data_IF_629893379280
#
_entry.id   IF_629893379280
#
_cell.length_a   1.000
_cell.length_b   1.000
_cell.length_c   1.000
_cell.angle_alpha   90.00
_cell.angle_beta   90.00
_cell.angle_gamma   90.00
#
_symmetry.space_group_name_H-M   'P 1'
#
loop_
_entity.id
_entity.type
_entity.pdbx_description
1 polymer ?
#
# COMPACT_ATOMS: atom_id res chain seq x y z
N UNK A 1 -22.11 75.96 -11.76
CA UNK A 1 -21.55 74.54 -12.15
C UNK A 1 -20.27 73.80 -11.80
N UNK A 2 -20.40 73.36 -10.71
CA UNK A 2 -18.71 72.63 -10.40
C UNK A 2 -18.42 71.23 -10.99
N UNK A 3 -17.75 70.99 -10.97
CA UNK A 3 -17.30 69.42 -11.72
C UNK A 3 -17.08 68.66 -10.23
N UNK A 4 -17.69 67.48 -10.02
CA UNK A 4 -17.76 66.31 -8.80
C UNK A 4 -16.55 65.89 -9.30
N UNK A 5 -15.72 65.97 -8.52
CA UNK A 5 -14.60 64.33 -8.78
C UNK A 5 -15.11 63.18 -8.26
N UNK A 6 -15.11 62.13 -8.29
CA UNK A 6 -15.05 60.85 -8.31
C UNK A 6 -13.71 60.31 -8.42
N UNK A 7 -13.10 60.10 -6.70
CA UNK A 7 -12.16 59.19 -6.63
C UNK A 7 -12.35 57.83 -6.45
N UNK A 8 -12.36 57.15 -7.39
CA UNK A 8 -12.35 55.28 -7.42
C UNK A 8 -11.19 55.00 -6.31
N UNK A 9 -11.46 54.35 -5.26
CA UNK A 9 -10.64 53.73 -4.92
C UNK A 9 -10.18 52.02 -5.32
N UNK A 10 -9.36 52.35 -5.57
CA UNK A 10 -8.56 50.40 -6.05
C UNK A 10 -8.03 49.79 -5.03
N UNK A 11 -9.41 48.92 -4.51
CA UNK A 11 -8.65 47.63 -3.39
C UNK A 11 -8.23 46.73 -4.45
N UNK A 12 -6.73 46.62 -4.29
CA UNK A 12 -6.18 45.24 -4.02
C UNK A 12 -6.08 44.04 -3.75
N UNK A 13 -7.18 43.57 -3.69
CA UNK A 13 -7.10 42.01 -2.95
C UNK A 13 -4.92 41.15 -3.50
N UNK A 14 -4.39 41.31 -2.22
CA UNK A 14 -3.33 40.80 -2.07
C UNK A 14 -3.38 38.83 -1.65
N UNK A 15 -3.83 38.74 -2.84
CA UNK A 15 -3.32 37.02 -2.92
C UNK A 15 -2.16 35.99 -2.14
N UNK A 16 -2.45 36.30 -0.90
CA UNK A 16 -1.72 35.39 -0.32
C UNK A 16 -0.93 33.81 -0.56
N UNK A 17 -0.13 33.94 -1.90
CA UNK A 17 0.28 32.69 -2.37
C UNK A 17 0.92 31.95 -1.05
N UNK A 18 0.36 30.53 -0.45
CA UNK A 18 1.05 29.97 0.57
C UNK A 18 1.92 29.05 -0.22
N UNK A 19 3.01 29.26 0.15
CA UNK A 19 3.73 28.50 -0.59
C UNK A 19 3.25 26.82 -0.61
N UNK A 20 3.41 26.05 -1.56
CA UNK A 20 3.86 24.80 -1.75
C UNK A 20 4.74 24.01 -1.18
N UNK A 21 4.37 23.47 0.20
CA UNK A 21 5.26 22.45 1.04
C UNK A 21 5.34 21.29 0.20
N UNK A 22 6.84 21.71 -0.39
CA UNK A 22 7.14 20.61 -1.19
C UNK A 22 7.24 18.97 -0.26
N UNK A 23 6.66 17.69 -0.84
CA UNK A 23 6.33 17.10 -0.23
C UNK A 23 7.72 16.05 -0.06
N UNK A 24 8.16 15.94 1.04
CA UNK A 24 9.23 15.03 2.20
C UNK A 24 9.29 13.50 1.77
N UNK A 25 9.90 13.46 0.59
CA UNK A 25 10.44 11.50 0.52
C UNK A 25 11.27 11.11 1.02
N UNK A 26 11.28 10.44 1.99
CA UNK A 26 11.56 9.26 2.85
C UNK A 26 12.41 8.33 1.87
N UNK A 27 11.70 7.35 1.47
CA UNK A 27 12.26 6.70 0.08
C UNK A 27 11.32 6.45 -0.65
N UNK A 28 11.81 5.91 -2.02
CA UNK A 28 11.47 5.99 -3.30
C UNK A 28 12.18 4.82 -4.17
N UNK A 29 11.65 3.67 -5.11
CA UNK A 29 12.00 2.89 -5.76
C UNK A 29 11.46 2.66 -7.26
N UNK A 30 11.78 3.25 -8.34
CA UNK A 30 11.29 3.11 -9.64
C UNK A 30 11.55 1.59 -10.35
N UNK A 31 12.06 0.60 -10.03
CA UNK A 31 12.85 -0.72 -10.29
C UNK A 31 13.42 -0.40 -11.16
N UNK A 32 14.24 0.91 -11.54
CA UNK A 32 15.05 1.13 -12.61
C UNK A 32 16.37 0.06 -12.58
N UNK A 33 16.45 -0.27 -11.13
CA UNK A 33 17.74 -0.98 -10.39
C UNK A 33 17.74 -2.69 -10.77
N UNK A 34 17.49 -3.05 -9.39
CA UNK A 34 17.26 -4.38 -9.04
C UNK A 34 16.26 -4.36 -7.99
N UNK A 35 16.16 -5.61 -6.90
CA UNK A 35 15.46 -6.05 -5.57
C UNK A 35 16.73 -5.77 -4.37
N UNK A 36 17.88 -5.21 -4.66
CA UNK A 36 18.60 -5.15 -3.51
C UNK A 36 18.01 -4.48 -2.11
N UNK A 37 17.02 -3.85 -2.40
CA UNK A 37 16.43 -2.92 -1.17
C UNK A 37 14.79 -3.84 -0.94
N UNK A 38 14.63 -4.83 -1.18
CA UNK A 38 13.92 -5.47 -1.85
C UNK A 38 13.98 -7.39 -0.30
N UNK A 39 13.08 -7.67 0.27
CA UNK A 39 13.30 -9.53 0.91
C UNK A 39 12.02 -9.91 0.09
N UNK A 40 12.33 -11.07 -0.89
CA UNK A 40 11.28 -11.92 -1.60
C UNK A 40 11.05 -13.36 -0.55
N UNK A 41 9.80 -13.09 0.24
CA UNK A 41 9.34 -14.60 0.71
C UNK A 41 8.29 -15.09 -0.27
N UNK A 42 8.67 -15.90 -1.05
CA UNK A 42 8.09 -16.59 -2.05
C UNK A 42 8.03 -18.01 -2.28
N UNK A 43 7.24 -18.85 -2.51
CA UNK A 43 7.20 -20.47 -2.71
C UNK A 43 8.17 -20.76 -3.74
N UNK A 44 8.68 -21.41 -3.99
CA UNK A 44 9.71 -22.29 -5.07
C UNK A 44 8.97 -21.98 -6.70
N UNK A 45 7.75 -22.39 -6.89
CA UNK A 45 7.54 -22.43 -7.69
C UNK A 45 6.96 -20.85 -8.73
N UNK A 46 7.37 -19.84 -7.74
CA UNK A 46 7.12 -18.05 -8.05
C UNK A 46 8.18 -17.70 -8.72
N UNK A 47 8.22 -16.28 -8.95
CA UNK A 47 9.67 -15.84 -9.85
C UNK A 47 8.81 -14.32 -9.33
N UNK A 48 9.81 -13.53 -9.09
CA UNK A 48 10.14 -12.20 -8.72
C UNK A 48 11.35 -11.87 -9.22
N UNK A 49 11.42 -10.62 -10.11
CA UNK A 49 12.24 -9.88 -10.70
C UNK A 49 11.97 -8.66 -11.19
N UNK A 50 13.10 -7.90 -11.89
CA UNK A 50 13.04 -6.27 -12.38
C UNK A 50 12.58 -7.16 -13.71
N UNK A 51 11.42 -6.34 -15.02
CA UNK A 51 11.39 -6.34 -16.03
C UNK A 51 10.50 -4.97 -16.58
N UNK A 52 11.60 -4.59 -17.48
CA UNK A 52 11.57 -3.09 -18.11
C UNK A 52 11.18 -1.97 -17.39
N UNK A 53 11.77 -1.88 -15.80
CA UNK A 53 11.47 -1.22 -14.96
C UNK A 53 10.28 -1.41 -14.33
N UNK A 54 10.21 -2.59 -14.00
CA UNK A 54 8.76 -2.48 -13.38
C UNK A 54 9.08 -3.90 -12.20
N UNK A 55 9.15 -4.09 -10.87
CA UNK A 55 8.97 -5.19 -10.26
C UNK A 55 7.85 -5.74 -10.90
N UNK A 56 7.99 -6.88 -11.30
CA UNK A 56 7.00 -8.21 -11.39
C UNK A 56 7.09 -9.32 -10.46
N UNK A 57 6.21 -9.84 -10.18
CA UNK A 57 5.90 -11.04 -9.49
C UNK A 57 4.99 -11.73 -10.42
N UNK A 58 5.13 -12.72 -10.82
CA UNK A 58 4.72 -14.40 -11.48
C UNK A 58 4.41 -15.14 -10.43
N UNK A 59 3.68 -15.57 -9.12
CA UNK A 59 3.19 -16.02 -8.49
C UNK A 59 2.18 -17.76 -9.11
N UNK A 60 3.63 -18.84 -9.32
CA UNK A 60 2.72 -19.85 -9.59
C UNK A 60 2.21 -20.44 -8.34
N UNK A 61 0.93 -21.52 -8.24
CA UNK A 61 0.57 -22.71 -7.71
C UNK A 61 1.54 -23.50 -7.07
N UNK A 62 1.94 -23.39 -5.84
CA UNK A 62 2.58 -24.21 -5.22
C UNK A 62 2.24 -25.30 -4.82
N UNK A 63 2.78 -26.78 -4.37
CA UNK A 63 2.27 -27.53 -4.14
C UNK A 63 1.42 -27.71 -2.66
N UNK A 64 0.03 -27.97 -3.47
CA UNK A 64 -1.10 -28.31 -2.89
C UNK A 64 -1.60 -26.75 -2.86
N UNK A 65 -1.71 -26.21 -3.68
CA UNK A 65 -2.45 -25.38 -3.77
C UNK A 65 -2.38 -23.98 -2.87
N UNK A 66 -0.55 -24.08 -2.62
CA UNK A 66 0.22 -22.98 -0.73
C UNK A 66 0.48 -21.99 -2.20
N UNK A 67 0.69 -21.52 -3.26
CA UNK A 67 1.14 -20.39 -3.59
C UNK A 67 1.50 -19.59 -2.66
N UNK A 68 1.93 -18.00 -2.80
CA UNK A 68 1.92 -17.14 -2.14
C UNK A 68 3.51 -16.51 -2.37
N UNK A 69 3.83 -15.25 -2.61
CA UNK A 69 4.60 -14.37 -2.96
C UNK A 69 4.03 -13.39 -1.57
N UNK A 70 5.02 -12.72 -0.64
CA UNK A 70 5.28 -11.44 -0.22
C UNK A 70 6.46 -10.75 0.06
N UNK A 71 6.42 -9.07 -0.82
CA UNK A 71 7.79 -8.78 -1.04
C UNK A 71 8.09 -7.58 -0.14
N UNK A 72 8.97 -7.62 0.63
CA UNK A 72 9.18 -6.66 2.09
C UNK A 72 10.51 -5.27 1.46
N UNK A 73 9.51 -4.22 1.59
CA UNK A 73 10.81 -3.10 1.66
C UNK A 73 11.37 -3.11 2.96
N UNK A 74 13.33 -2.99 2.53
CA UNK A 74 14.21 -3.24 3.72
C UNK A 74 14.04 -2.56 4.84
N UNK A 75 13.87 -1.46 4.54
CA UNK A 75 13.71 0.10 5.59
C UNK A 75 12.87 0.03 6.33
N UNK A 76 12.98 -0.01 7.54
CA UNK A 76 11.92 0.40 8.76
C UNK A 76 11.33 1.88 8.37
N UNK A 77 9.56 2.09 8.02
CA UNK A 77 9.03 2.99 7.96
C UNK A 77 8.57 3.56 9.58
N UNK A 78 8.82 4.84 9.52
CA UNK A 78 8.43 5.45 11.01
C UNK A 78 7.43 6.77 10.93
N UNK A 79 6.69 7.08 11.82
CA UNK A 79 5.77 8.59 11.75
C UNK A 79 4.92 8.68 10.85
N UNK A 80 4.16 9.64 10.84
CA UNK A 80 3.20 9.49 10.18
C UNK A 80 3.70 9.76 8.53
N UNK A 81 2.76 8.82 7.98
CA UNK A 81 3.74 8.38 6.33
C UNK A 81 2.12 8.09 5.44
N UNK A 82 2.55 8.62 4.32
CA UNK A 82 1.61 8.45 3.16
C UNK A 82 2.61 7.25 2.62
N UNK A 83 2.21 6.05 1.91
CA UNK A 83 2.87 5.66 0.86
C UNK A 83 1.64 5.32 -0.53
N UNK A 84 2.63 5.76 -1.74
CA UNK A 84 2.08 5.54 -3.08
C UNK A 84 2.93 4.03 -4.29
N UNK A 85 2.17 3.65 -4.90
CA UNK A 85 2.16 3.05 -5.63
C UNK A 85 1.95 2.50 -6.55
N UNK A 86 2.40 2.23 -8.20
CA UNK A 86 1.21 1.90 -9.10
C UNK A 86 1.52 0.66 -9.40
N UNK A 87 0.18 -0.40 -9.37
CA UNK A 87 0.09 -1.90 -9.73
C UNK A 87 -0.73 -1.92 -10.70
N UNK A 88 -0.21 -3.09 -11.57
CA UNK A 88 -1.18 -3.63 -12.82
C UNK A 88 -1.40 -5.30 -12.46
N UNK A 89 -2.55 -5.73 -12.20
CA UNK A 89 -2.64 -7.22 -12.21
C UNK A 89 -2.79 -7.49 -13.86
N UNK A 90 -1.94 -8.63 -14.10
CA UNK A 90 -1.34 -8.93 -15.94
C UNK A 90 -2.50 -9.48 -16.04
N UNK A 91 -2.94 -9.69 -17.71
CA UNK A 91 -3.99 -10.79 -18.09
C UNK A 91 -3.61 -10.60 -19.26
N UNK A 92 -2.92 -11.21 -19.89
CA UNK A 92 -2.33 -11.20 -21.36
C UNK A 92 -2.29 -12.92 -21.61
N UNK A 93 -3.01 -13.88 -20.96
CA UNK A 93 -2.90 -15.79 -21.29
C UNK A 93 -1.31 -16.36 -20.70
N UNK A 94 -0.81 -15.87 -19.49
CA UNK A 94 0.26 -16.48 -19.37
C UNK A 94 -0.62 -17.37 -18.30
N UNK A 95 0.00 -18.43 -17.95
CA UNK A 95 -0.40 -19.66 -17.13
C UNK A 95 -0.45 -18.96 -15.56
N UNK A 96 -0.45 -17.71 -15.26
CA UNK A 96 -0.26 -17.30 -13.59
C UNK A 96 -1.20 -15.80 -13.47
N UNK A 97 -2.01 -15.63 -15.01
CA UNK A 97 -2.46 -14.56 -15.37
C UNK A 97 -3.82 -14.45 -14.94
N UNK A 98 -3.77 -14.56 -13.17
CA UNK A 98 -5.09 -14.71 -12.55
C UNK A 98 -5.71 -13.49 -12.14
N UNK A 99 -6.59 -12.72 -12.25
CA UNK A 99 -7.30 -11.20 -11.45
C UNK A 99 -7.75 -11.77 -10.52
N UNK A 100 -6.59 -12.20 -9.08
CA UNK A 100 -6.93 -11.75 -7.55
C UNK A 100 -5.60 -11.04 -6.96
N UNK A 101 -6.01 -10.95 -5.59
CA UNK A 101 -4.66 -10.77 -4.39
C UNK A 101 -4.01 -9.97 -5.03
N UNK A 102 -4.33 -8.28 -5.35
CA UNK A 102 -3.63 -6.94 -4.87
C UNK A 102 -3.48 -7.08 -3.71
N UNK A 103 -2.69 -7.27 -2.59
CA UNK A 103 -2.71 -7.31 -1.11
C UNK A 103 -1.45 -6.54 -0.80
N UNK A 104 -1.56 -5.45 0.26
CA UNK A 104 -0.75 -5.46 1.26
C UNK A 104 -0.48 -5.17 2.48
N UNK A 105 0.36 -4.76 2.81
CA UNK A 105 1.12 -5.22 3.95
C UNK A 105 0.87 -4.00 4.26
N UNK A 106 1.20 -2.54 5.63
CA UNK A 106 2.06 -1.52 5.83
C UNK A 106 2.08 -1.84 7.18
N UNK A 107 3.03 -0.78 7.88
CA UNK A 107 3.16 -0.70 9.31
C UNK A 107 3.50 -2.30 9.62
N UNK A 108 4.31 -3.29 9.29
CA UNK A 108 3.89 -3.91 9.48
C UNK A 108 5.24 -4.26 10.58
N UNK A 109 5.34 -5.32 12.01
CA UNK A 109 6.44 -5.74 12.68
C UNK A 109 6.19 -7.03 13.53
N UNK A 110 7.32 -8.00 13.29
CA UNK A 110 7.22 -9.06 14.54
C UNK A 110 7.15 -8.78 15.63
N UNK A 111 6.19 -9.28 16.63
CA UNK A 111 6.41 -8.92 17.99
C UNK A 111 7.54 -10.09 18.65
N UNK A 112 7.90 -10.90 17.90
CA UNK A 112 9.10 -11.49 18.76
C UNK A 112 10.38 -11.06 18.27
N UNK A 113 10.67 -10.34 17.42
CA UNK A 113 11.82 -9.54 16.77
C UNK A 113 11.07 -8.17 16.11
N UNK A 114 11.06 -7.49 17.07
CA UNK A 114 10.45 -6.03 16.91
C UNK A 114 11.20 -5.44 15.68
N UNK A 115 12.87 -5.61 16.13
CA UNK A 115 13.40 -4.72 15.00
C UNK A 115 14.25 -5.40 14.37
N UNK A 116 13.44 -6.44 14.04
CA UNK A 116 13.85 -6.90 12.14
C UNK A 116 13.02 -8.02 12.16
N UNK A 117 12.13 -7.66 11.00
CA UNK A 117 11.07 -8.89 10.17
C UNK A 117 11.73 -9.46 9.85
N UNK A 118 13.04 -9.67 9.12
CA UNK A 118 13.55 -10.40 8.59
C UNK A 118 13.88 -11.52 9.20
N UNK A 119 14.11 -11.39 10.50
CA UNK A 119 14.14 -12.93 11.32
C UNK A 119 13.28 -13.83 10.92
N UNK A 120 12.04 -13.87 10.85
CA UNK A 120 11.04 -14.55 10.26
C UNK A 120 11.19 -14.95 8.72
N UNK A 121 11.49 -14.60 8.28
CA UNK A 121 11.20 -14.33 6.44
C UNK A 121 11.50 -15.68 6.09
N UNK A 122 12.45 -16.59 6.21
CA UNK A 122 12.49 -17.85 5.58
C UNK A 122 10.84 -19.09 6.24
N UNK A 123 11.00 -18.76 7.46
CA UNK A 123 9.97 -19.80 8.31
C UNK A 123 8.34 -19.16 7.50
N UNK A 124 8.23 -17.66 7.15
CA UNK A 124 6.78 -17.35 6.43
C UNK A 124 7.10 -18.08 5.30
N UNK A 125 8.13 -17.66 4.45
CA UNK A 125 8.15 -18.26 2.60
C UNK A 125 7.15 -18.00 2.24
N UNK A 126 6.37 -16.94 2.10
CA UNK A 126 5.26 -16.50 1.42
C UNK A 126 3.77 -16.95 1.84
N UNK A 127 3.94 -18.09 2.15
CA UNK A 127 2.29 -19.00 3.21
C UNK A 127 1.94 -17.76 4.03
N UNK A 128 0.86 -17.51 3.66
CA UNK A 128 -0.13 -16.63 4.33
C UNK A 128 -0.46 -16.64 5.58
N UNK A 129 -0.95 -17.99 6.08
CA UNK A 129 -0.68 -17.98 7.59
C UNK A 129 0.46 -18.05 8.64
N UNK A 130 1.57 -17.79 8.19
CA UNK A 130 2.00 -17.40 8.57
C UNK A 130 2.92 -16.39 8.96
N UNK A 131 1.90 -15.17 7.79
CA UNK A 131 2.03 -13.54 8.75
C UNK A 131 0.72 -13.49 9.35
N UNK A 132 -0.33 -13.98 9.86
CA UNK A 132 -1.01 -13.97 11.47
C UNK A 132 -1.05 -13.63 12.84
N UNK A 133 0.54 -13.75 12.90
CA UNK A 133 1.11 -13.76 14.68
C UNK A 133 1.61 -12.26 14.14
N UNK A 134 1.49 -11.34 13.04
CA UNK A 134 2.41 -10.17 12.95
C UNK A 134 1.34 -9.17 13.14
N UNK A 135 2.10 -7.76 13.76
CA UNK A 135 1.25 -6.26 13.98
C UNK A 135 1.00 -5.72 12.93
N UNK A 136 0.42 -5.12 11.77
CA UNK A 136 -0.03 -4.86 10.75
C UNK A 136 -1.29 -4.41 10.43
N UNK A 137 -1.34 -3.30 9.39
CA UNK A 137 -2.53 -3.16 8.66
C UNK A 137 -2.41 -4.36 7.04
N UNK A 138 -3.48 -4.47 6.75
CA UNK A 138 -3.78 -5.20 5.41
C UNK A 138 -4.84 -4.85 4.79
N UNK A 139 -4.47 -5.01 3.33
CA UNK A 139 -5.57 -4.87 2.63
C UNK A 139 -5.49 -6.23 1.49
N UNK A 140 -6.65 -7.07 1.89
CA UNK A 140 -6.34 -7.79 0.43
C UNK A 140 -7.59 -7.20 -0.35
N UNK A 141 -7.23 -6.62 -1.45
CA UNK A 141 -7.48 -5.91 -2.66
C UNK A 141 -8.02 -6.88 -3.96
N UNK A 142 -9.29 -7.08 -4.02
CA UNK A 142 -9.68 -7.92 -4.86
C UNK A 142 -9.45 -9.47 -4.74
N UNK A 143 -9.47 -9.95 -3.58
CA UNK A 143 -9.27 -11.29 -2.97
C UNK A 143 -10.26 -12.14 -3.47
N UNK A 144 -10.02 -13.34 -3.65
CA UNK A 144 -11.06 -14.84 -3.54
C UNK A 144 -11.50 -14.61 -4.97
N UNK A 145 -10.68 -14.90 -6.02
CA UNK A 145 -11.42 -14.77 -6.90
C UNK A 145 -11.78 -13.49 -7.73
N UNK A 146 -10.96 -12.40 -6.88
CA UNK A 146 -11.58 -11.02 -7.48
C UNK A 146 -13.09 -10.75 -7.42
N UNK A 147 -13.25 -11.30 -6.03
CA UNK A 147 -14.71 -11.24 -5.64
C UNK A 147 -14.88 -10.55 -4.38
N UNK A 148 -13.72 -9.73 -3.80
CA UNK A 148 -14.02 -9.43 -2.25
C UNK A 148 -12.74 -8.69 -2.13
N UNK A 149 -13.21 -7.07 -1.64
CA UNK A 149 -11.62 -6.40 -1.02
C UNK A 149 -12.11 -5.93 0.32
N UNK A 150 -11.22 -6.47 1.04
CA UNK A 150 -11.09 -6.53 2.89
C UNK A 150 -10.26 -5.37 3.20
N UNK A 151 -9.87 -4.79 4.43
CA UNK A 151 -9.86 -4.11 5.20
C UNK A 151 -9.29 -5.07 6.75
N UNK A 152 -8.30 -4.99 7.29
CA UNK A 152 -7.72 -6.42 8.35
C UNK A 152 -6.88 -5.40 9.11
N UNK A 153 -6.61 -5.78 10.59
CA UNK A 153 -5.26 -5.00 11.53
C UNK A 153 -5.30 -6.51 12.19
N UNK A 154 -3.77 -6.32 12.01
CA UNK A 154 -3.05 -7.77 12.89
C UNK A 154 -2.70 -7.55 13.95
N UNK A 155 -2.37 -8.60 15.17
CA UNK A 155 -2.86 -9.61 15.08
C UNK A 155 -4.23 -10.04 15.58
N UNK A 156 -4.95 -11.25 14.71
CA UNK A 156 -6.37 -11.11 15.18
C UNK A 156 -6.16 -12.81 15.06
N UNK A 157 -7.54 -13.44 15.39
CA UNK A 157 -7.87 -14.82 15.18
C UNK A 157 -8.13 -15.01 13.65
N UNK A 158 -8.02 -16.08 13.25
CA UNK A 158 -7.91 -16.49 11.53
C UNK A 158 -9.31 -16.26 11.06
N UNK A 159 -10.56 -16.38 12.10
CA UNK A 159 -11.68 -16.66 11.28
C UNK A 159 -12.35 -15.51 11.87
N UNK A 160 -11.79 -14.26 12.56
CA UNK A 160 -11.94 -13.06 12.43
C UNK A 160 -11.86 -12.06 11.49
N UNK A 161 -12.86 -12.09 10.62
CA UNK A 161 -12.81 -11.40 9.13
C UNK A 161 -13.95 -10.59 8.49
N UNK A 162 -13.96 -9.40 7.92
CA UNK A 162 -12.79 -8.11 8.05
C UNK A 162 -12.53 -7.56 9.68
N UNK A 163 -11.80 -6.46 9.81
CA UNK A 163 -11.78 -5.93 11.05
C UNK A 163 -13.13 -5.15 11.54
N UNK A 164 -14.21 -4.93 10.56
CA UNK A 164 -15.41 -4.60 10.72
C UNK A 164 -15.86 -5.16 9.49
N UNK A 165 -18.03 -5.15 9.64
CA UNK A 165 -18.38 -6.16 8.86
C UNK A 165 -18.37 -5.15 6.93
N UNK A 166 -18.55 -3.21 7.59
CA UNK A 166 -18.78 -2.80 6.50
C UNK A 166 -17.33 -2.76 5.39
N UNK A 167 -16.13 -3.37 6.03
CA UNK A 167 -14.66 -3.45 5.51
C UNK A 167 -15.04 -4.48 4.79
N UNK A 168 -15.66 -5.57 4.47
CA UNK A 168 -15.88 -6.46 3.56
C UNK A 168 -16.61 -5.90 2.26
N UNK A 169 -15.84 -5.62 1.36
CA UNK A 169 -16.68 -5.11 0.38
C UNK A 169 -16.78 -6.07 -0.71
N UNK A 170 -17.78 -6.22 -1.80
CA UNK A 170 -18.17 -6.87 -2.90
C UNK A 170 -18.58 -6.48 -3.57
N UNK A 171 -18.73 -5.35 -3.72
CA UNK A 171 -19.02 -4.52 -5.20
C UNK A 171 -17.90 -4.32 -6.21
N UNK A 172 -18.32 -5.03 -7.78
CA UNK A 172 -17.81 -4.74 -8.66
C UNK A 172 -16.65 -3.29 -8.99
N UNK A 173 -16.72 -2.35 -8.42
CA UNK A 173 -16.11 -1.08 -8.65
C UNK A 173 -15.16 -1.49 -7.39
N UNK A 174 -15.17 -2.05 -6.22
CA UNK A 174 -13.94 -2.61 -5.57
C UNK A 174 -12.88 -3.48 -6.05
N UNK A 175 -13.53 -3.97 -7.17
CA UNK A 175 -12.29 -5.54 -7.44
C UNK A 175 -11.12 -4.59 -8.38
N UNK A 176 -10.02 -5.74 -9.20
CA UNK A 176 -9.75 -5.56 -9.60
C UNK A 176 -9.62 -5.07 -10.95
N UNK A 177 -9.38 -4.59 -11.82
CA UNK A 177 -9.43 -4.26 -13.37
C UNK A 177 -8.27 -5.01 -14.27
N UNK A 178 -8.18 -6.14 -15.09
CA UNK A 178 -7.18 -6.60 -15.84
C UNK A 178 -6.19 -5.59 -16.80
N UNK A 179 -5.16 -5.76 -16.19
CA UNK A 179 -3.99 -4.75 -17.51
C UNK A 179 -4.25 -3.43 -17.39
N UNK A 180 -5.10 -2.91 -16.08
CA UNK A 180 -5.05 -1.49 -15.90
C UNK A 180 -4.38 -1.12 -14.57
N UNK A 181 -3.77 -0.06 -15.02
CA UNK A 181 -2.51 0.83 -13.68
C UNK A 181 -3.49 1.21 -13.01
N UNK A 182 -3.55 1.20 -11.56
CA UNK A 182 -3.81 1.69 -10.34
C UNK A 182 -2.98 2.15 -9.64
N UNK A 183 -3.03 3.57 -8.88
CA UNK A 183 -3.01 3.93 -8.37
C UNK A 183 -3.17 3.91 -7.27
N UNK A 184 -1.92 3.07 -5.87
CA UNK A 184 -2.54 2.78 -4.51
C UNK A 184 -1.92 3.95 -3.60
N UNK A 185 -2.69 4.77 -2.97
CA UNK A 185 -2.52 4.97 -1.51
C UNK A 185 -2.57 4.54 -0.02
N UNK A 186 -1.49 4.75 0.78
CA UNK A 186 -1.83 4.26 2.25
C UNK A 186 -1.66 5.07 3.00
N UNK A 187 -2.17 5.58 3.74
CA UNK A 187 -1.77 6.06 4.41
C UNK A 187 -1.72 5.53 6.37
N UNK A 188 -1.08 6.45 7.35
CA UNK A 188 -0.59 6.16 8.33
C UNK A 188 -0.19 7.46 9.13
N UNK A 189 -1.16 8.26 9.87
CA UNK A 189 -0.88 9.23 10.32
C UNK A 189 -0.82 9.70 11.66
N UNK A 190 -0.62 8.82 12.66
CA UNK A 190 -0.44 8.40 13.54
C UNK A 190 -1.66 8.62 14.38
N UNK A 191 -2.76 7.92 13.97
CA UNK A 191 -4.08 7.55 14.49
C UNK A 191 -5.35 7.36 13.17
N UNK A 192 -5.28 7.92 12.05
CA UNK A 192 -6.21 7.36 10.78
C UNK A 192 -5.33 6.87 9.85
N UNK A 193 -5.89 5.85 9.84
CA UNK A 193 -5.46 4.42 8.49
C UNK A 193 -6.16 4.23 7.22
N UNK A 194 -5.94 4.44 6.22
CA UNK A 194 -6.61 4.59 4.85
C UNK A 194 -6.04 3.78 4.23
N UNK A 195 -6.82 3.42 2.96
CA UNK A 195 -6.34 3.03 1.93
C UNK A 195 -7.36 3.38 0.40
N UNK A 196 -6.41 4.31 -0.35
CA UNK A 196 -7.05 4.75 -1.58
C UNK A 196 -6.97 4.00 -2.70
N UNK A 197 -7.53 4.04 -4.11
CA UNK A 197 -7.19 3.37 -5.31
C UNK A 197 -7.32 4.87 -6.68
N UNK A 198 -6.56 5.38 -6.96
CA UNK A 198 -6.85 6.17 -8.05
C UNK A 198 -7.56 7.62 -7.29
N UNK A 199 -7.14 7.89 -6.15
CA UNK A 199 -7.92 8.92 -5.61
C UNK A 199 -9.25 8.57 -4.44
N UNK A 200 -9.74 7.76 -4.82
CA UNK A 200 -11.26 7.32 -3.92
C UNK A 200 -10.64 6.45 -2.72
N UNK A 201 -11.12 7.08 -1.71
CA UNK A 201 -11.37 6.36 -0.28
C UNK A 201 -11.89 5.19 -0.54
N UNK A 202 -11.17 4.40 0.09
CA UNK A 202 -11.73 3.06 -0.25
C UNK A 202 -12.10 2.62 1.12
N UNK A 203 -11.21 2.73 2.65
CA UNK A 203 -11.02 2.26 3.25
C UNK A 203 -10.35 3.35 4.79
N UNK A 204 -11.75 3.72 5.15
CA UNK A 204 -10.56 4.79 6.72
C UNK A 204 -11.02 4.11 8.23
N UNK A 205 -10.18 4.08 9.05
CA UNK A 205 -9.92 3.45 10.02
C UNK A 205 -9.65 4.49 10.95
N UNK A 206 -9.87 5.04 12.16
CA UNK A 206 -9.27 5.80 13.32
C UNK A 206 -9.12 4.63 14.60
N UNK A 207 -8.33 4.44 14.32
CA UNK A 207 -7.03 3.28 15.07
C UNK A 207 -6.79 3.65 16.52
N UNK A 208 -7.55 3.40 18.05
CA UNK A 208 -7.31 3.97 18.88
C UNK A 208 -5.75 3.74 19.50
N UNK A 209 -5.14 2.47 18.87
CA UNK A 209 -3.65 2.07 19.47
C UNK A 209 -3.08 1.96 17.87
N UNK A 210 -2.40 2.54 17.26
CA UNK A 210 -2.26 2.54 16.09
C UNK A 210 -0.72 2.32 16.25
N UNK A 211 -0.30 1.85 14.59
CA UNK A 211 1.25 1.43 14.31
C UNK A 211 2.21 2.49 14.13
N UNK A 212 2.81 2.84 14.87
CA UNK A 212 3.55 3.99 14.72
C UNK A 212 5.16 3.83 14.05
N UNK A 213 5.23 2.46 13.47
CA UNK A 213 6.34 2.28 13.27
C UNK A 213 6.05 0.71 12.43
N UNK A 214 7.24 0.44 11.32
CA UNK A 214 6.89 -1.24 10.55
C UNK A 214 7.67 -0.95 9.43
N UNK A 215 7.34 -2.32 8.36
CA UNK A 215 7.74 -2.31 7.23
C UNK A 215 6.33 -2.69 6.42
N UNK A 216 6.39 -2.15 4.97
CA UNK A 216 6.24 -2.25 3.80
C UNK A 216 6.41 -3.90 3.51
N UNK A 217 4.90 -4.14 2.76
CA UNK A 217 5.35 -5.34 1.64
C UNK A 217 4.13 -5.48 0.55
N UNK A 218 4.65 -5.63 -0.70
CA UNK A 218 3.20 -6.45 -1.19
C UNK A 218 3.18 -7.87 -1.29
N UNK A 219 2.02 -8.17 -1.66
CA UNK A 219 1.58 -9.53 -1.67
C UNK A 219 1.08 -9.97 -2.57
N UNK A 220 0.89 -11.32 -3.11
CA UNK A 220 -0.48 -11.96 -3.73
C UNK A 220 -0.46 -13.28 -3.54
N UNK A 221 -0.63 -13.98 -4.18
CA UNK A 221 -0.98 -15.21 -4.22
C UNK A 221 -1.57 -15.88 -5.74
N UNK A 222 -0.88 -16.23 -6.50
CA UNK A 222 -1.39 -17.47 -7.54
C UNK A 222 -1.48 -16.04 -8.71
N UNK A 223 -1.25 -15.26 -8.85
CA UNK A 223 -1.39 -14.19 -9.66
C UNK A 223 -0.20 -13.42 -10.02
N UNK A 224 -0.20 -12.75 -11.53
CA UNK A 224 0.85 -12.30 -11.40
C UNK A 224 0.75 -10.58 -11.79
N UNK A 225 1.75 -9.85 -11.23
CA UNK A 225 1.46 -8.43 -10.77
C UNK A 225 2.35 -7.99 -11.06
N UNK A 226 2.33 -6.65 -11.24
CA UNK A 226 3.41 -5.38 -11.66
C UNK A 226 3.52 -4.51 -10.71
N UNK A 227 4.61 -3.94 -10.13
CA UNK A 227 4.34 -2.85 -9.10
C UNK A 227 5.32 -1.85 -9.90
N UNK A 228 5.13 -0.47 -9.38
CA UNK A 228 6.01 0.66 -10.12
C UNK A 228 5.95 1.81 -9.33
N UNK A 229 6.96 2.71 -9.27
CA UNK A 229 6.99 4.48 -8.92
C UNK A 229 6.28 3.82 -7.20
N UNK A 230 7.29 3.11 -6.26
CA UNK A 230 6.91 3.21 -5.02
C UNK A 230 7.75 4.48 -4.33
N UNK A 231 6.90 5.27 -3.28
CA UNK A 231 7.24 6.07 -2.59
C UNK A 231 6.49 6.13 -1.68
N UNK A 232 7.19 6.54 -0.13
CA UNK A 232 7.24 7.08 0.72
C UNK A 232 7.62 8.49 1.37
N UNK A 233 6.15 8.80 1.74
CA UNK A 233 6.46 10.21 2.16
C UNK A 233 6.22 10.40 3.53
N UNK A 234 6.49 11.56 3.86
CA UNK A 234 5.85 12.22 5.43
C UNK A 234 4.96 12.85 5.28
N UNK A 235 3.77 12.89 6.23
CA UNK A 235 2.73 13.54 6.05
C UNK A 235 2.86 14.72 7.65
N UNK A 236 2.60 15.97 7.06
CA UNK A 236 3.32 17.01 8.08
C UNK A 236 2.28 17.42 9.14
N UNK A 237 2.81 17.38 10.11
CA UNK A 237 2.10 17.13 11.35
C UNK A 237 1.87 18.85 11.91
N UNK A 238 0.52 18.84 12.59
CA UNK A 238 0.33 20.01 12.61
C UNK A 238 0.65 21.03 13.70
N UNK A 239 1.88 20.42 14.43
CA UNK A 239 2.68 21.38 15.37
C UNK A 239 3.93 21.78 14.72
N UNK A 240 5.04 21.34 13.43
CA UNK A 240 5.82 21.99 12.89
C UNK A 240 5.99 23.07 11.79
N UNK A 241 4.81 23.94 12.54
CA UNK A 241 4.84 25.53 11.86
C UNK A 241 6.58 26.16 12.23
N UNK A 242 7.49 26.35 12.03
CA UNK A 242 8.18 27.14 11.94
C UNK A 242 8.06 28.32 11.23
#
# INVERSE_FOLDING_TARGET
MKPTCIVGVLLFAAVSAFPLMAEEILFQDDFSGDLSRWVVEQTPSGKTQVIGGEMDIDDAPGEHDKGGCTVWFKEKISGPVRITYDATMVQKGGPNDRISDLNCFWMASDPKNPENLFVGSKARSGNFKKYDPLKTYYVGYGANENATTRFRRYPRPRDDKPLKPEYDLSDAKYMNIPNRTLKIDLVADGKKIQFLRDGELIFTFDDPEPYQEGWFGFRTTRSHIRFDNFKVTRIPTNGEKK
#
